data_IF_643020349237
#
_entry.id   IF_643020349237
#
_cell.length_a   1.000
_cell.length_b   1.000
_cell.length_c   1.000
_cell.angle_alpha   90.00
_cell.angle_beta   90.00
_cell.angle_gamma   90.00
#
_symmetry.space_group_name_H-M   'P 1'
#
loop_
_entity.id
_entity.type
_entity.pdbx_description
1 polymer ?
#
# COMPACT_ATOMS: atom_id res chain seq x y z
N UNK A 1 34.48 -20.51 5.52
CA UNK A 1 35.77 -20.48 5.80
C UNK A 1 35.52 -18.53 5.90
N UNK A 2 34.74 -18.08 5.09
CA UNK A 2 34.93 -16.56 5.47
C UNK A 2 34.15 -16.24 7.06
N UNK A 3 33.33 -16.96 7.33
CA UNK A 3 32.56 -16.32 8.52
C UNK A 3 33.05 -16.69 9.75
N UNK A 4 34.03 -17.63 9.44
CA UNK A 4 35.23 -17.90 11.00
C UNK A 4 35.88 -17.01 10.93
N UNK A 5 36.51 -17.09 9.40
CA UNK A 5 37.82 -16.20 9.54
C UNK A 5 37.05 -14.21 10.74
N UNK A 6 35.91 -13.93 9.84
CA UNK A 6 35.12 -12.50 10.30
C UNK A 6 35.20 -12.53 11.62
N UNK A 7 34.53 -13.71 12.38
CA UNK A 7 34.58 -13.94 13.76
C UNK A 7 35.82 -13.68 14.45
N UNK A 8 36.57 -14.69 14.18
CA UNK A 8 38.33 -14.46 14.98
C UNK A 8 38.35 -12.72 14.40
N UNK A 9 38.60 -12.12 13.66
CA UNK A 9 39.01 -10.41 13.22
C UNK A 9 38.31 -10.04 14.16
N UNK A 10 36.86 -10.04 14.73
CA UNK A 10 35.97 -9.25 15.15
C UNK A 10 35.79 -9.52 16.76
N UNK A 11 36.25 -10.46 17.11
CA UNK A 11 36.66 -11.09 18.25
C UNK A 11 38.06 -10.30 18.90
N UNK A 12 39.28 -10.33 18.01
CA UNK A 12 39.87 -9.10 18.05
C UNK A 12 40.26 -7.88 18.33
N UNK A 13 39.02 -7.17 17.67
CA UNK A 13 38.48 -6.05 17.24
C UNK A 13 38.23 -5.69 19.14
N UNK A 14 37.07 -6.28 19.17
CA UNK A 14 36.47 -6.43 20.81
C UNK A 14 37.55 -6.48 21.60
N UNK A 15 38.24 -7.35 21.76
CA UNK A 15 39.42 -7.37 22.86
C UNK A 15 40.33 -6.19 22.82
N UNK A 16 40.76 -5.86 21.58
CA UNK A 16 41.85 -4.65 21.60
C UNK A 16 41.57 -3.18 21.68
N UNK A 17 39.70 -3.24 21.68
CA UNK A 17 38.94 -2.27 22.10
C UNK A 17 38.74 -1.95 23.75
N UNK A 18 38.28 -2.94 24.23
CA UNK A 18 38.13 -3.05 25.36
C UNK A 18 39.44 -3.00 26.33
N UNK A 19 40.78 -3.57 25.83
CA UNK A 19 41.60 -3.55 26.07
C UNK A 19 42.14 -1.97 26.31
N UNK A 20 42.45 -1.13 24.96
CA UNK A 20 42.30 -0.02 24.99
C UNK A 20 41.48 1.26 25.47
N UNK A 21 40.57 1.05 25.98
CA UNK A 21 39.73 2.01 26.68
C UNK A 21 39.54 1.89 28.15
N UNK A 22 40.39 0.47 28.42
CA UNK A 22 40.53 -0.09 29.92
C UNK A 22 38.92 -0.29 30.85
N UNK A 23 37.76 -0.67 29.85
CA UNK A 23 36.62 -0.60 30.54
C UNK A 23 35.88 -1.58 29.49
N UNK A 24 35.24 -2.50 30.11
CA UNK A 24 34.48 -3.54 29.05
C UNK A 24 33.17 -3.18 28.31
N UNK A 25 33.02 -1.66 28.46
CA UNK A 25 32.07 -1.47 27.03
C UNK A 25 32.75 -0.68 26.18
N UNK A 26 34.31 -0.79 26.22
CA UNK A 26 35.03 -0.73 24.94
C UNK A 26 34.73 -1.83 23.70
N UNK A 27 34.34 -3.03 24.51
CA UNK A 27 34.14 -3.95 23.59
C UNK A 27 32.78 -4.08 22.63
N UNK A 28 32.06 -3.39 23.20
CA UNK A 28 30.13 -2.53 23.01
C UNK A 28 30.19 -2.52 21.76
N UNK A 29 30.92 -1.21 21.25
CA UNK A 29 31.37 -0.74 19.93
C UNK A 29 31.33 -1.68 18.59
N UNK A 30 32.51 -2.67 18.41
CA UNK A 30 32.40 -3.64 17.99
C UNK A 30 31.22 -4.61 17.60
N UNK A 31 30.53 -4.85 18.59
CA UNK A 31 29.34 -5.84 18.41
C UNK A 31 28.34 -4.79 18.01
N UNK A 32 27.91 -3.67 18.05
CA UNK A 32 27.15 -3.18 17.57
C UNK A 32 26.91 -2.89 16.32
N UNK A 33 28.14 -2.78 15.98
CA UNK A 33 28.83 -2.92 14.20
C UNK A 33 28.32 -4.22 13.58
N UNK A 34 28.28 -5.19 14.19
CA UNK A 34 28.29 -6.29 13.60
C UNK A 34 26.67 -6.62 13.73
N UNK A 35 25.90 -6.32 14.57
CA UNK A 35 24.38 -6.29 14.46
C UNK A 35 23.36 -5.03 13.67
N UNK A 36 24.52 -3.66 13.56
CA UNK A 36 23.85 -3.33 12.45
C UNK A 36 23.75 -3.28 10.81
N UNK A 37 25.16 -4.19 10.58
CA UNK A 37 25.23 -4.77 8.93
C UNK A 37 23.98 -5.93 9.05
N UNK A 38 23.59 -7.06 9.40
CA UNK A 38 22.65 -7.75 8.86
C UNK A 38 21.14 -7.01 9.23
N UNK A 39 21.27 -6.01 10.45
CA UNK A 39 20.47 -4.97 10.85
C UNK A 39 19.48 -4.20 9.32
N UNK A 40 20.86 -3.79 8.69
CA UNK A 40 20.62 -3.00 7.41
C UNK A 40 20.59 -3.66 5.93
N UNK A 41 20.67 -5.47 6.31
CA UNK A 41 20.65 -6.34 4.54
C UNK A 41 19.49 -6.79 4.63
N UNK A 42 18.44 -6.86 6.09
CA UNK A 42 17.38 -7.76 6.10
C UNK A 42 16.35 -6.50 5.29
N UNK A 43 15.40 -7.03 4.68
CA UNK A 43 14.19 -6.32 3.95
C UNK A 43 13.22 -6.21 5.09
N UNK A 44 12.61 -7.25 5.93
CA UNK A 44 12.09 -7.24 6.64
C UNK A 44 11.88 -6.64 8.46
N UNK A 45 13.70 -6.04 8.61
CA UNK A 45 14.36 -5.46 9.54
C UNK A 45 14.38 -6.99 10.43
N UNK A 46 14.85 -6.63 11.74
CA UNK A 46 15.25 -7.21 12.69
C UNK A 46 13.92 -7.72 13.57
N UNK A 47 13.43 -9.39 13.72
CA UNK A 47 12.47 -9.73 14.72
C UNK A 47 12.69 -9.18 16.38
N UNK A 48 11.56 -8.34 16.77
CA UNK A 48 11.53 -7.92 18.33
C UNK A 48 12.40 -8.70 19.22
N UNK A 49 12.18 -10.24 19.53
CA UNK A 49 13.05 -10.82 20.05
C UNK A 49 14.68 -11.02 20.21
N UNK A 50 14.99 -10.76 18.72
CA UNK A 50 16.31 -10.96 18.72
C UNK A 50 16.59 -9.22 19.01
N UNK A 51 16.19 -8.25 18.56
CA UNK A 51 16.46 -7.21 19.54
C UNK A 51 16.60 -7.01 20.42
N UNK A 52 15.58 -7.10 21.46
CA UNK A 52 15.50 -7.43 22.92
C UNK A 52 17.13 -8.32 23.17
N UNK A 53 17.74 -8.80 22.65
CA UNK A 53 18.24 -9.92 23.62
C UNK A 53 19.15 -9.38 23.13
N UNK A 54 19.53 -8.55 22.05
CA UNK A 54 20.88 -7.42 22.14
C UNK A 54 20.94 -6.38 22.49
N UNK A 55 19.86 -6.05 22.97
CA UNK A 55 19.95 -4.24 23.77
C UNK A 55 20.10 -4.96 25.32
N UNK A 56 19.30 -6.17 25.79
CA UNK A 56 19.38 -6.79 27.10
C UNK A 56 20.95 -7.28 27.06
N UNK A 57 22.05 -8.00 26.42
CA UNK A 57 23.59 -8.40 26.11
C UNK A 57 24.14 -6.79 26.58
N UNK A 58 23.96 -5.71 25.53
CA UNK A 58 24.18 -4.44 25.59
C UNK A 58 24.43 -3.93 27.32
N UNK A 59 23.11 -3.86 27.89
CA UNK A 59 22.74 -3.29 29.45
C UNK A 59 23.72 -4.35 30.48
N UNK A 60 23.35 -5.60 29.83
CA UNK A 60 24.39 -6.52 31.11
C UNK A 60 26.20 -6.21 30.77
N UNK A 61 26.27 -5.86 29.69
CA UNK A 61 28.19 -5.21 29.29
C UNK A 61 28.11 -4.04 29.96
N UNK A 62 27.17 -3.41 30.24
CA UNK A 62 27.78 -1.70 30.80
C UNK A 62 27.30 -1.65 32.10
N UNK A 63 26.68 -2.89 32.32
CA UNK A 63 26.59 -3.30 34.10
C UNK A 63 27.48 -3.83 34.57
N UNK A 64 27.87 -4.70 33.79
CA UNK A 64 29.46 -5.37 34.15
C UNK A 64 30.57 -4.65 34.09
N UNK A 65 30.55 -3.38 33.27
CA UNK A 65 31.33 -2.63 33.31
C UNK A 65 31.35 -1.28 34.59
N UNK A 66 30.42 -1.62 35.05
CA UNK A 66 29.84 -0.10 35.76
C UNK A 66 30.37 -0.98 37.65
N UNK A 67 30.33 -2.53 37.23
CA UNK A 67 30.49 -2.77 38.78
C UNK A 67 32.17 -3.02 39.40
N UNK A 68 32.90 -3.49 37.95
CA UNK A 68 34.44 -3.37 38.12
C UNK A 68 34.73 -1.40 38.00
N UNK A 69 34.26 -0.34 37.87
CA UNK A 69 34.78 0.64 38.02
C UNK A 69 33.79 1.17 39.18
N UNK A 70 33.29 0.65 40.00
CA UNK A 70 32.96 0.71 41.39
C UNK A 70 33.98 0.31 42.33
N UNK A 71 34.19 -1.15 42.12
CA UNK A 71 35.61 -2.03 42.65
C UNK A 71 36.79 -1.54 42.83
N UNK A 72 37.01 -0.61 42.13
CA UNK A 72 38.32 -0.06 41.81
C UNK A 72 38.57 1.52 42.34
N UNK A 73 37.01 1.65 42.49
CA UNK A 73 37.10 3.37 43.69
C UNK A 73 36.89 2.31 44.98
N UNK A 74 36.50 1.27 45.64
CA UNK A 74 36.49 0.74 46.59
C UNK A 74 37.95 0.87 47.04
N UNK A 75 39.06 0.72 46.88
CA UNK A 75 40.88 0.37 46.83
C UNK A 75 41.32 1.34 47.31
N UNK A 76 41.01 3.02 46.56
CA UNK A 76 41.33 4.18 46.59
C UNK A 76 40.73 5.24 46.73
N UNK A 77 40.44 4.79 48.65
CA UNK A 77 40.35 6.06 49.87
C UNK A 77 41.65 6.70 49.52
N UNK A 78 41.76 7.73 48.33
CA UNK A 78 42.08 8.78 49.29
C UNK A 78 41.52 10.11 48.22
N UNK A 79 41.45 11.45 49.01
CA UNK A 79 40.33 12.53 48.81
C UNK A 79 40.73 12.91 47.56
N UNK A 80 39.88 12.83 46.67
CA UNK A 80 40.01 13.83 45.38
C UNK A 80 38.74 14.30 44.72
N UNK A 81 38.25 15.51 44.29
CA UNK A 81 36.55 15.99 43.79
C UNK A 81 36.11 14.87 42.89
N UNK A 82 34.84 14.62 43.62
CA UNK A 82 33.91 13.84 42.23
C UNK A 82 34.09 14.08 41.73
N UNK A 83 34.02 13.50 40.47
CA UNK A 83 33.61 13.79 39.08
C UNK A 83 31.86 13.72 38.84
N UNK A 84 31.13 14.96 38.52
CA UNK A 84 30.11 14.91 39.56
C UNK A 84 28.73 14.11 37.97
N UNK A 85 27.91 13.49 38.04
CA UNK A 85 26.84 12.90 37.43
C UNK A 85 26.55 13.06 36.13
N UNK A 86 26.44 14.16 36.13
CA UNK A 86 25.99 14.59 34.13
C UNK A 86 27.07 14.20 33.64
N UNK A 87 28.46 13.98 33.94
CA UNK A 87 29.33 14.02 32.64
C UNK A 87 28.86 12.14 32.32
N UNK A 88 28.35 11.33 32.80
CA UNK A 88 27.77 10.19 32.15
C UNK A 88 26.69 10.59 31.75
N UNK A 89 25.98 11.12 32.13
CA UNK A 89 24.36 11.52 30.92
C UNK A 89 25.01 12.74 29.80
N UNK A 90 26.10 13.14 29.98
CA UNK A 90 26.48 13.84 28.66
C UNK A 90 26.95 12.74 27.76
N UNK A 91 28.00 11.59 27.97
CA UNK A 91 28.70 10.56 27.01
C UNK A 91 26.98 9.87 26.21
N UNK A 92 26.33 9.60 27.44
CA UNK A 92 24.96 8.61 26.74
C UNK A 92 24.40 9.63 25.74
N UNK A 93 24.03 10.78 26.52
CA UNK A 93 23.29 12.34 25.20
C UNK A 93 24.11 12.16 23.78
N UNK A 94 25.39 12.51 23.79
CA UNK A 94 26.32 13.19 23.21
C UNK A 94 26.24 11.58 22.18
N UNK A 95 26.19 10.01 22.78
CA UNK A 95 25.78 8.81 21.65
C UNK A 95 24.68 8.79 21.20
N UNK A 96 23.75 9.30 21.74
CA UNK A 96 22.44 9.10 21.09
C UNK A 96 22.10 10.43 19.86
N UNK A 97 22.54 11.64 20.24
CA UNK A 97 22.52 12.62 19.21
C UNK A 97 23.61 12.17 17.80
N UNK A 98 24.81 11.48 18.33
CA UNK A 98 25.74 10.88 16.80
C UNK A 98 24.87 9.80 16.29
N UNK A 99 24.00 9.34 17.04
CA UNK A 99 23.20 8.10 16.29
C UNK A 99 22.29 8.59 15.52
N UNK A 100 21.49 9.76 16.10
CA UNK A 100 21.08 10.18 15.68
C UNK A 100 20.82 11.39 14.30
N UNK A 101 22.14 11.94 14.27
CA UNK A 101 23.27 12.31 13.10
C UNK A 101 23.51 11.72 12.07
N UNK A 102 23.87 10.27 12.46
CA UNK A 102 24.66 9.56 11.37
C UNK A 102 23.07 8.91 10.82
N UNK A 103 22.16 8.41 11.07
CA UNK A 103 21.15 7.65 10.74
C UNK A 103 20.59 9.32 9.88
N UNK A 104 20.48 10.52 9.96
CA UNK A 104 19.90 11.61 9.10
C UNK A 104 20.67 11.59 7.70
N UNK A 105 22.35 11.31 8.31
CA UNK A 105 23.20 11.86 6.99
C UNK A 105 23.92 10.57 6.22
N UNK A 106 23.39 9.91 6.15
CA UNK A 106 23.11 8.37 5.33
C UNK A 106 22.30 8.39 4.36
N UNK A 107 22.70 9.18 3.31
CA UNK A 107 21.59 8.80 2.09
C UNK A 107 21.01 7.50 1.44
N UNK A 108 20.21 6.72 2.24
CA UNK A 108 19.37 5.86 1.74
C UNK A 108 19.05 4.52 3.38
N UNK A 109 19.21 5.65 4.68
CA UNK A 109 18.11 4.75 5.59
C UNK A 109 17.14 6.00 5.75
N UNK A 110 17.00 7.04 5.22
CA UNK A 110 15.84 8.52 5.28
C UNK A 110 14.64 7.56 4.54
N UNK A 111 14.80 7.62 3.79
CA UNK A 111 13.50 6.83 2.77
C UNK A 111 12.42 6.04 3.82
N UNK A 112 12.89 5.11 4.42
CA UNK A 112 12.06 4.05 5.19
C UNK A 112 11.87 4.34 6.73
N UNK A 113 12.14 5.15 7.39
CA UNK A 113 12.52 5.40 8.50
C UNK A 113 11.76 6.83 8.93
N UNK A 114 12.14 7.87 7.97
CA UNK A 114 11.56 9.54 8.00
C UNK A 114 10.25 9.19 7.75
N UNK A 115 9.71 8.58 7.00
CA UNK A 115 7.99 7.83 6.38
C UNK A 115 7.76 7.72 7.23
N UNK A 116 8.15 6.25 8.03
CA UNK A 116 7.48 5.75 9.06
C UNK A 116 7.69 6.51 10.40
N UNK A 117 7.88 7.87 10.47
CA UNK A 117 7.45 8.40 11.56
C UNK A 117 6.81 9.97 10.76
N UNK A 118 6.85 10.32 10.17
CA UNK A 118 5.66 11.24 9.33
C UNK A 118 4.26 10.66 9.35
N UNK A 119 4.30 9.08 9.31
CA UNK A 119 2.95 8.33 9.18
C UNK A 119 2.83 7.68 10.68
N UNK A 120 1.93 8.14 11.50
CA UNK A 120 1.75 7.64 13.27
C UNK A 120 0.98 6.39 12.82
N UNK A 121 0.40 5.87 11.62
CA UNK A 121 -0.77 5.15 11.80
C UNK A 121 -0.24 3.95 10.95
N UNK A 122 1.06 3.72 10.67
CA UNK A 122 1.70 2.22 9.36
C UNK A 122 2.37 1.29 10.51
N UNK A 123 2.40 0.96 11.55
CA UNK A 123 3.02 0.04 12.09
C UNK A 123 3.01 -0.14 13.77
N UNK A 124 1.72 -0.28 14.40
CA UNK A 124 2.26 -1.09 15.22
C UNK A 124 2.42 -2.41 15.44
N UNK A 125 3.00 -2.90 15.81
CA UNK A 125 3.34 -4.89 16.21
C UNK A 125 2.06 -5.37 16.50
N UNK A 126 1.40 -6.07 15.62
CA UNK A 126 0.38 -7.04 15.87
C UNK A 126 -1.25 -6.72 15.54
N UNK A 127 -1.26 -5.44 14.97
CA UNK A 127 -3.02 -5.04 14.56
C UNK A 127 -3.05 -5.18 13.29
N UNK A 128 -4.56 -5.44 12.93
CA UNK A 128 -4.96 -5.83 11.23
C UNK A 128 -4.74 -4.09 10.87
N UNK A 129 -4.24 -4.12 9.86
CA UNK A 129 -4.10 -2.65 8.60
C UNK A 129 -5.36 -2.73 8.21
N UNK A 130 -6.38 -1.56 8.73
CA UNK A 130 -7.11 -0.93 8.59
C UNK A 130 -7.07 0.14 7.27
N UNK A 131 -6.38 -0.09 6.25
CA UNK A 131 -5.49 0.40 5.32
C UNK A 131 -4.92 -0.33 4.09
N UNK A 132 -6.08 -0.61 2.99
CA UNK A 132 -5.65 -1.15 1.71
C UNK A 132 -4.80 -0.63 1.13
N UNK A 133 -3.95 -1.28 0.69
CA UNK A 133 -2.39 -1.36 0.12
C UNK A 133 -2.68 -1.74 -1.37
N UNK A 134 -1.26 -1.14 -2.52
CA UNK A 134 -1.70 -1.89 -3.59
C UNK A 134 -1.04 -2.73 -3.82
N UNK A 135 -0.10 -4.12 -3.58
CA UNK A 135 0.82 -5.11 -3.71
C UNK A 135 0.67 -6.08 -2.37
N UNK A 136 1.70 -5.56 -1.70
CA UNK A 136 2.05 -7.02 -0.52
C UNK A 136 1.12 -6.87 0.64
N UNK A 137 0.42 -5.76 1.04
CA UNK A 137 -0.64 -5.47 2.08
C UNK A 137 -2.20 -6.24 1.82
N UNK A 138 -2.33 -5.70 0.49
CA UNK A 138 -3.52 -6.60 -0.10
C UNK A 138 -3.77 -7.77 0.30
N UNK A 139 -2.40 -8.27 -0.28
CA UNK A 139 -2.24 -9.95 0.16
C UNK A 139 -2.78 -10.72 1.44
N UNK A 140 -1.84 -9.76 2.24
CA UNK A 140 -2.13 -9.81 3.55
C UNK A 140 -3.54 -9.58 4.60
N UNK A 141 -4.24 -8.31 3.90
CA UNK A 141 -5.38 -8.09 4.37
C UNK A 141 -6.84 -9.32 3.99
N UNK A 142 -6.13 -10.08 2.36
CA UNK A 142 -7.02 -10.99 2.02
C UNK A 142 -6.70 -12.03 2.51
N UNK A 143 -5.35 -12.37 3.40
CA UNK A 143 -5.60 -13.41 3.74
C UNK A 143 -5.73 -13.52 5.55
N UNK A 144 -5.66 -12.24 5.89
CA UNK A 144 -6.71 -11.85 7.16
C UNK A 144 -7.71 -12.98 7.52
N UNK A 145 -8.92 -12.51 6.10
CA UNK A 145 -10.25 -12.85 6.19
C UNK A 145 -11.31 -11.89 7.10
N UNK A 146 -10.34 -10.81 8.10
CA UNK A 146 -10.51 -10.15 9.14
C UNK A 146 -12.48 -9.68 8.78
N UNK A 147 -13.85 -9.74 9.17
CA UNK A 147 -15.18 -9.51 9.60
C UNK A 147 -14.81 -7.64 10.18
N UNK A 148 -13.89 -7.16 10.07
CA UNK A 148 -13.51 -5.82 10.37
C UNK A 148 -14.39 -4.99 9.33
N UNK A 149 -15.33 -4.31 10.02
CA UNK A 149 -16.32 -3.49 9.27
C UNK A 149 -15.22 -2.31 9.00
N UNK A 150 -15.05 -2.06 7.90
CA UNK A 150 -14.38 -0.70 7.36
C UNK A 150 -14.92 0.28 7.00
N UNK A 151 -16.68 0.37 6.34
CA UNK A 151 -17.38 1.34 5.96
C UNK A 151 -18.84 0.61 6.02
N UNK A 152 -19.62 1.69 6.25
CA UNK A 152 -21.16 0.85 5.71
C UNK A 152 -22.00 2.11 4.85
N UNK A 153 -22.69 1.73 3.70
CA UNK A 153 -23.24 2.79 2.72
C UNK A 153 -24.72 2.29 2.81
N UNK A 154 -25.31 3.33 2.43
CA UNK A 154 -26.82 3.31 2.03
C UNK A 154 -27.26 3.78 0.42
N UNK A 155 -27.99 3.17 -0.26
CA UNK A 155 -28.19 3.17 -1.15
C UNK A 155 -29.72 2.39 -2.10
N UNK A 156 -30.01 3.41 -3.08
CA UNK A 156 -31.31 2.99 -3.98
C UNK A 156 -30.71 2.24 -5.03
N UNK A 157 -29.69 2.27 -5.51
CA UNK A 157 -28.97 0.94 -6.66
C UNK A 157 -29.83 -0.47 -6.84
N UNK A 158 -30.32 -0.67 -7.31
CA UNK A 158 -30.77 -2.59 -7.95
C UNK A 158 -29.37 -3.08 -7.67
N UNK A 159 -27.91 -2.77 -7.83
CA UNK A 159 -27.17 -3.47 -8.22
C UNK A 159 -25.50 -2.73 -7.85
N UNK A 160 -25.46 -2.40 -6.26
CA UNK A 160 -24.56 -1.71 -6.24
C UNK A 160 -22.89 -2.13 -6.54
N UNK A 161 -22.24 -1.28 -7.08
CA UNK A 161 -20.93 -1.17 -7.81
C UNK A 161 -20.12 -0.97 -6.47
N UNK A 162 -18.55 -1.89 -6.81
CA UNK A 162 -17.71 -2.01 -5.89
C UNK A 162 -17.09 -0.18 -5.96
N UNK A 163 -16.95 0.10 -4.60
CA UNK A 163 -16.25 1.54 -4.45
C UNK A 163 -14.63 1.56 -4.83
N UNK A 164 -14.30 2.57 -5.30
CA UNK A 164 -13.23 2.80 -5.40
C UNK A 164 -12.36 3.54 -4.80
N UNK A 165 -11.28 3.19 -4.11
CA UNK A 165 -10.85 4.25 -3.03
C UNK A 165 -9.39 4.88 -4.03
N UNK A 166 -8.97 4.02 -4.53
CA UNK A 166 -7.16 4.66 -5.84
C UNK A 166 -7.11 3.74 -6.71
N UNK A 167 -6.45 4.50 -7.61
CA UNK A 167 -6.16 4.36 -9.15
C UNK A 167 -4.28 3.79 -8.73
N UNK A 168 -4.14 3.00 -9.54
CA UNK A 168 -2.61 2.43 -9.67
C UNK A 168 -2.22 2.57 -11.38
N UNK A 169 -1.73 3.81 -12.12
CA UNK A 169 -1.74 4.13 -13.47
C UNK A 169 -0.15 3.75 -13.46
N UNK A 170 1.04 4.40 -12.83
CA UNK A 170 2.36 4.05 -13.37
C UNK A 170 2.66 2.54 -12.95
N UNK A 171 3.76 2.35 -13.66
CA UNK A 171 4.60 0.91 -13.61
C UNK A 171 5.95 1.48 -13.86
N UNK A 172 6.61 1.59 -12.53
CA UNK A 172 8.34 1.38 -12.32
C UNK A 172 8.64 0.28 -12.03
N UNK A 173 9.66 0.21 -12.89
CA UNK A 173 10.71 -1.05 -13.14
C UNK A 173 10.04 -2.42 -12.37
N UNK A 174 9.15 -2.79 -11.31
CA UNK A 174 9.16 -3.90 -10.92
C UNK A 174 7.55 -3.51 -9.57
N UNK A 175 7.18 -2.31 -9.32
CA UNK A 175 5.80 -1.90 -8.78
C UNK A 175 4.87 -0.95 -9.59
N UNK A 176 3.77 -1.37 -8.92
CA UNK A 176 2.47 -0.32 -9.44
C UNK A 176 2.29 0.69 -8.45
N UNK A 177 2.68 2.37 -8.98
CA UNK A 177 2.78 3.18 -8.24
C UNK A 177 1.25 4.41 -7.95
N UNK A 178 1.10 4.76 -7.32
CA UNK A 178 -0.09 5.68 -7.23
C UNK A 178 0.37 6.88 -7.53
N UNK A 179 0.37 7.68 -8.85
CA UNK A 179 0.85 8.61 -9.07
C UNK A 179 -0.57 9.89 -8.99
N UNK A 180 0.08 11.33 -8.48
CA UNK A 180 -0.53 12.55 -8.19
C UNK A 180 -0.78 12.24 -6.61
N UNK A 181 0.47 12.71 -5.83
CA UNK A 181 0.39 13.00 -4.47
C UNK A 181 0.45 14.40 -4.45
N UNK A 182 0.11 15.44 -5.11
CA UNK A 182 0.39 16.72 -4.62
C UNK A 182 -1.09 17.15 -4.40
N UNK A 183 -1.87 16.95 -3.66
CA UNK A 183 -3.35 17.55 -3.55
C UNK A 183 -3.42 19.10 -3.68
N UNK A 184 -3.87 19.48 -4.29
CA UNK A 184 -4.16 21.04 -4.63
C UNK A 184 -5.19 21.03 -3.36
N UNK A 185 -4.62 22.06 -2.27
CA UNK A 185 -5.49 22.39 -1.05
C UNK A 185 -7.03 22.21 -1.67
N UNK A 186 -8.05 21.75 -1.22
CA UNK A 186 -9.29 22.26 -2.08
C UNK A 186 -10.09 23.56 -1.02
N UNK A 187 -10.67 24.11 -2.06
CA UNK A 187 -11.31 25.40 -1.00
C UNK A 187 -12.51 24.41 -0.34
N UNK A 188 -12.43 24.82 0.84
CA UNK A 188 -13.38 24.56 2.02
C UNK A 188 -15.17 24.02 1.14
N UNK A 189 -15.43 23.51 0.01
CA UNK A 189 -16.60 23.40 -1.09
C UNK A 189 -16.95 22.17 -0.48
N UNK A 190 -17.81 22.04 0.57
CA UNK A 190 -18.61 20.84 0.51
C UNK A 190 -19.70 20.10 -0.67
N UNK A 191 -18.66 20.48 -1.79
CA UNK A 191 -19.68 19.87 -2.83
C UNK A 191 -18.74 19.92 -4.30
N UNK A 192 -18.06 18.74 -4.23
CA UNK A 192 -16.70 18.29 -5.27
C UNK A 192 -17.70 17.87 -6.42
N UNK A 193 -17.19 18.68 -7.87
CA UNK A 193 -17.52 17.87 -9.10
C UNK A 193 -16.55 17.30 -9.78
N UNK A 194 -16.92 15.99 -10.30
CA UNK A 194 -15.53 14.92 -10.71
C UNK A 194 -15.91 15.25 -12.14
N UNK A 195 -16.27 15.50 -13.51
CA UNK A 195 -16.41 15.95 -14.13
C UNK A 195 -15.99 13.94 -15.09
N UNK A 196 -16.66 13.06 -14.31
CA UNK A 196 -16.74 11.92 -14.91
C UNK A 196 -17.57 11.32 -16.19
N UNK A 197 -16.57 11.22 -17.28
CA UNK A 197 -17.53 11.11 -18.35
C UNK A 197 -18.43 9.88 -17.92
N UNK A 198 -19.57 9.86 -18.61
CA UNK A 198 -20.57 8.69 -17.97
C UNK A 198 -21.44 8.56 -19.54
N UNK A 199 -22.20 7.13 -19.48
CA UNK A 199 -23.09 7.34 -20.62
C UNK A 199 -24.14 8.30 -20.63
N UNK A 200 -24.68 8.57 -21.95
CA UNK A 200 -25.87 9.35 -22.12
C UNK A 200 -27.00 9.31 -21.47
N UNK A 201 -27.56 9.77 -21.03
CA UNK A 201 -29.06 9.26 -20.41
C UNK A 201 -29.25 8.47 -18.79
N UNK A 202 -28.24 8.18 -18.45
CA UNK A 202 -28.14 7.58 -17.67
C UNK A 202 -28.40 8.71 -16.46
N UNK A 203 -29.53 8.06 -15.12
CA UNK A 203 -29.57 8.65 -14.30
C UNK A 203 -28.53 8.40 -12.78
N UNK A 204 -28.55 9.79 -11.74
CA UNK A 204 -27.55 9.61 -11.45
C UNK A 204 -28.58 8.81 -10.00
N UNK A 205 -27.39 7.69 -9.09
CA UNK A 205 -28.15 7.60 -8.21
C UNK A 205 -27.36 7.74 -6.81
N UNK A 206 -27.88 8.40 -5.96
CA UNK A 206 -27.54 8.85 -4.64
C UNK A 206 -26.56 7.51 -3.55
N UNK A 207 -25.75 7.72 -2.95
CA UNK A 207 -25.38 7.00 -2.33
C UNK A 207 -24.77 7.47 -0.69
N UNK A 208 -24.88 7.22 0.01
CA UNK A 208 -24.61 8.04 1.57
C UNK A 208 -23.14 6.72 2.10
N UNK A 209 -22.55 7.24 2.25
CA UNK A 209 -20.89 6.32 3.16
C UNK A 209 -20.93 6.89 3.96
N UNK A 210 -20.45 5.64 5.08
CA UNK A 210 -20.23 6.08 6.72
C UNK A 210 -18.81 5.30 6.76
N UNK A 211 -17.71 5.96 7.16
CA UNK A 211 -16.13 5.15 7.40
C UNK A 211 -16.84 4.70 8.86
N UNK A 212 -16.57 3.40 8.95
CA UNK A 212 -16.63 2.38 10.04
C UNK A 212 -15.09 2.37 10.27
N UNK A 213 -14.15 2.09 9.69
CA UNK A 213 -12.75 1.42 10.36
C UNK A 213 -11.75 1.59 9.25
N UNK A 214 -12.10 2.44 7.84
CA UNK A 214 -11.00 2.51 6.79
C UNK A 214 -10.72 3.55 7.38
N UNK A 215 -8.70 3.41 6.96
CA UNK A 215 -7.71 4.26 7.59
C UNK A 215 -7.42 4.93 6.14
N UNK A 216 -7.63 6.11 5.03
CA UNK A 216 -7.07 6.22 3.93
C UNK A 216 -7.82 7.45 3.76
N UNK A 217 -6.43 8.10 2.40
CA UNK A 217 -6.05 9.07 2.09
C UNK A 217 -7.05 9.51 1.05
N UNK A 218 -7.66 8.55 0.24
CA UNK A 218 -8.88 9.14 -0.53
C UNK A 218 -9.99 8.31 -0.07
N UNK A 219 -10.95 8.66 -0.39
CA UNK A 219 -12.46 8.39 -0.31
C UNK A 219 -13.03 7.37 -1.14
N UNK A 220 -13.34 6.22 -0.82
CA UNK A 220 -14.14 4.53 -0.99
C UNK A 220 -15.48 5.64 -1.73
N UNK A 221 -15.86 5.55 -3.44
CA UNK A 221 -16.87 5.74 -4.05
C UNK A 221 -17.16 4.87 -5.51
N UNK A 222 -18.31 4.79 -5.60
CA UNK A 222 -18.88 3.98 -7.14
C UNK A 222 -18.69 5.03 -8.12
N UNK A 223 -17.56 4.34 -9.18
CA UNK A 223 -17.17 4.89 -10.46
C UNK A 223 -18.49 4.54 -11.47
N UNK A 224 -18.67 5.21 -12.49
CA UNK A 224 -18.00 6.73 -12.56
C UNK A 224 -19.72 7.89 -11.56
N UNK A 225 -18.39 8.92 -10.63
CA UNK A 225 -19.10 9.81 -10.11
C UNK A 225 -19.25 11.16 -10.80
N UNK A 226 -19.79 11.93 -10.48
CA UNK A 226 -20.23 13.23 -10.82
C UNK A 226 -20.10 14.51 -9.48
N UNK A 227 -20.65 13.74 -8.75
CA UNK A 227 -20.86 14.76 -7.27
C UNK A 227 -20.72 14.15 -6.04
N UNK A 228 -19.50 14.74 -5.43
CA UNK A 228 -18.99 14.00 -3.81
C UNK A 228 -19.59 15.51 -2.92
N UNK A 229 -20.24 15.22 -2.07
CA UNK A 229 -20.21 16.52 -0.76
C UNK A 229 -20.18 16.03 0.53
N UNK A 230 -18.74 16.44 0.49
CA UNK A 230 -17.70 16.14 1.78
C UNK A 230 -17.04 17.56 2.21
N UNK A 231 -16.90 18.02 3.63
CA UNK A 231 -15.69 19.17 3.81
C UNK A 231 -14.37 18.80 4.00
N UNK A 232 -13.19 19.54 3.18
CA UNK A 232 -11.70 19.41 3.57
C UNK A 232 -11.47 18.73 2.87
N UNK A 233 -11.82 17.70 1.57
CA UNK A 233 -11.78 17.16 0.45
C UNK A 233 -11.34 17.89 -0.60
N UNK A 234 -10.22 17.24 -2.01
CA UNK A 234 -10.10 17.70 -3.26
C UNK A 234 -10.40 16.59 -4.05
N UNK A 235 -10.20 17.14 -5.34
CA UNK A 235 -10.51 16.00 -6.29
C UNK A 235 -9.42 16.12 -7.17
N UNK A 236 -8.87 15.06 -6.83
CA UNK A 236 -7.79 14.48 -8.24
C UNK A 236 -8.22 14.41 -9.69
N UNK A 237 -8.07 15.13 -10.48
CA UNK A 237 -8.98 14.51 -12.16
C UNK A 237 -7.74 13.60 -12.79
N UNK A 238 -6.56 13.39 -12.41
CA UNK A 238 -5.77 12.41 -13.22
C UNK A 238 -6.43 10.85 -12.87
N UNK A 239 -6.07 10.92 -11.11
CA UNK A 239 -6.60 9.83 -10.93
C UNK A 239 -7.81 9.78 -10.31
N UNK A 240 -8.50 10.13 -10.79
CA UNK A 240 -9.92 10.37 -10.50
C UNK A 240 -10.45 9.84 -9.31
N UNK A 241 -9.75 10.62 -8.00
CA UNK A 241 -9.69 10.37 -6.58
C UNK A 241 -9.65 11.70 -6.02
N UNK A 242 -10.67 11.44 -4.67
CA UNK A 242 -11.27 12.12 -3.81
C UNK A 242 -10.39 11.91 -2.46
N UNK A 243 -9.03 12.94 -2.49
CA UNK A 243 -8.39 13.39 -1.11
C UNK A 243 -7.85 13.98 0.00
N UNK A 244 -7.42 13.93 0.84
CA UNK A 244 -6.75 14.85 1.96
C UNK A 244 -5.61 14.25 2.15
N UNK A 245 -5.54 15.39 3.18
CA UNK A 245 -4.06 15.35 3.97
C UNK A 245 -4.17 14.31 5.23
N UNK A 246 -5.74 14.46 5.61
CA UNK A 246 -5.88 13.36 7.15
C UNK A 246 -6.51 12.01 6.35
N UNK A 247 -5.83 11.25 6.60
CA UNK A 247 -7.15 9.89 6.28
C UNK A 247 -8.66 9.85 6.88
N UNK A 248 -9.03 9.06 6.33
CA UNK A 248 -10.52 8.90 6.84
C UNK A 248 -10.31 8.83 8.65
N UNK A 249 -12.01 8.84 9.30
CA UNK A 249 -11.72 8.40 9.92
C UNK A 249 -13.36 8.13 10.66
N UNK A 250 -13.80 7.73 12.11
CA UNK A 250 -15.19 7.05 12.37
C UNK A 250 -16.08 8.02 11.84
N UNK A 251 -15.96 9.47 12.13
CA UNK A 251 -16.50 10.78 12.30
C UNK A 251 -16.91 10.81 10.08
N UNK A 252 -15.97 10.18 9.29
CA UNK A 252 -16.26 10.41 7.99
C UNK A 252 -17.41 10.11 7.25
N UNK A 253 -18.38 10.73 6.90
CA UNK A 253 -19.79 10.68 6.46
C UNK A 253 -19.66 11.44 5.11
N UNK A 254 -20.48 11.15 3.92
CA UNK A 254 -20.37 12.05 2.79
C UNK A 254 -21.41 11.71 1.73
N UNK A 255 -22.00 12.16 0.97
CA UNK A 255 -22.57 11.19 -0.05
C UNK A 255 -22.47 11.59 -1.79
N UNK A 256 -22.26 11.01 -2.51
CA UNK A 256 -22.03 10.40 -3.41
C UNK A 256 -22.94 10.37 -4.67
N UNK A 257 -23.13 11.11 -5.79
CA UNK A 257 -23.98 11.09 -6.60
C UNK A 257 -23.36 10.26 -8.12
N UNK A 258 -23.64 9.47 -8.72
CA UNK A 258 -22.46 8.15 -9.21
C UNK A 258 -23.82 7.85 -10.09
N UNK A 259 -23.38 6.92 -11.59
CA UNK A 259 -24.28 6.23 -12.19
C UNK A 259 -23.56 4.76 -12.47
N UNK A 260 -24.77 4.06 -12.60
CA UNK A 260 -24.56 2.69 -12.82
C UNK A 260 -23.77 2.52 -14.70
N UNK A 261 -23.61 2.07 -14.62
CA UNK A 261 -22.35 1.44 -16.08
C UNK A 261 -23.92 0.85 -17.05
N UNK A 262 -24.18 1.71 -18.19
CA UNK A 262 -24.93 0.64 -19.22
C UNK A 262 -24.61 -0.29 -20.25
N UNK A 263 -24.45 -1.25 -19.81
CA UNK A 263 -23.71 -2.11 -20.75
C UNK A 263 -24.80 -2.30 -22.05
N UNK A 264 -24.86 -1.18 -22.79
CA UNK A 264 -25.34 -1.03 -24.12
C UNK A 264 -24.87 -1.37 -25.41
N UNK A 265 -23.31 -1.49 -25.36
CA UNK A 265 -22.30 -1.86 -25.87
C UNK A 265 -22.13 -0.63 -26.99
N UNK A 266 -22.75 0.83 -27.19
CA UNK A 266 -22.64 1.86 -28.02
C UNK A 266 -21.53 2.64 -28.06
N UNK A 267 -20.60 2.12 -27.20
CA UNK A 267 -19.45 2.80 -26.57
C UNK A 267 -17.87 2.00 -27.33
N UNK A 268 -17.16 3.08 -27.23
CA UNK A 268 -15.65 2.34 -27.39
C UNK A 268 -15.72 1.82 -28.79
N UNK A 269 -16.41 2.41 -30.24
CA UNK A 269 -15.88 1.75 -31.32
C UNK A 269 -15.04 2.97 -31.99
N UNK A 270 -14.67 3.51 -31.94
CA UNK A 270 -13.37 5.15 -32.35
C UNK A 270 -12.47 4.50 -31.61
N UNK A 271 -11.39 5.61 -32.77
CA UNK A 271 -9.85 5.73 -31.84
C UNK A 271 -10.15 6.41 -30.65
N UNK A 272 -8.77 6.15 -29.74
CA UNK A 272 -8.68 7.25 -28.61
C UNK A 272 -8.00 8.57 -29.28
N UNK A 273 -8.63 9.56 -28.45
CA UNK A 273 -7.89 11.17 -29.08
C UNK A 273 -7.75 11.64 -27.60
N UNK A 274 -6.43 12.28 -27.55
CA UNK A 274 -5.49 12.89 -26.61
C UNK A 274 -5.75 11.84 -25.27
N UNK A 275 -4.65 11.08 -24.93
CA UNK A 275 -4.97 9.86 -23.93
C UNK A 275 -3.57 10.05 -23.52
N UNK A 276 -3.41 10.11 -22.13
CA UNK A 276 -1.74 10.55 -20.91
C UNK A 276 -1.04 9.23 -21.63
N UNK A 277 -0.23 9.30 -21.68
CA UNK A 277 1.03 7.99 -23.01
C UNK A 277 1.37 6.85 -21.32
N UNK A 278 1.23 7.37 -19.94
CA UNK A 278 1.32 6.60 -18.87
C UNK A 278 0.04 5.92 -18.69
N UNK A 279 -1.00 5.75 -19.40
CA UNK A 279 -1.79 4.60 -19.53
C UNK A 279 -1.79 4.03 -20.40
N UNK A 280 -0.63 4.04 -21.42
CA UNK A 280 -0.46 2.80 -22.20
C UNK A 280 0.64 2.03 -22.27
N UNK A 281 1.77 2.91 -21.12
CA UNK A 281 3.26 2.41 -20.76
C UNK A 281 2.83 0.98 -20.27
N UNK A 282 4.23 0.05 -20.90
CA UNK A 282 4.18 -1.42 -20.22
C UNK A 282 5.25 -1.79 -20.00
N UNK A 283 5.42 -2.51 -19.07
CA UNK A 283 6.83 -2.79 -18.49
C UNK A 283 7.76 -3.61 -19.60
N UNK A 284 8.76 -3.58 -19.37
CA UNK A 284 10.13 -4.48 -20.22
C UNK A 284 9.63 -5.81 -19.61
N UNK A 285 9.92 -6.55 -21.13
CA UNK A 285 9.53 -7.70 -21.25
C UNK A 285 8.67 -8.23 -21.16
N UNK A 286 7.63 -7.43 -21.30
CA UNK A 286 5.96 -7.99 -21.64
C UNK A 286 5.55 -8.03 -22.63
N UNK A 287 6.68 -8.89 -23.78
CA UNK A 287 6.51 -9.46 -25.05
C UNK A 287 5.04 -10.81 -24.92
N UNK A 288 5.77 -11.50 -24.29
CA UNK A 288 4.94 -12.45 -24.19
C UNK A 288 3.25 -12.68 -23.71
N UNK A 289 3.07 -11.24 -23.00
CA UNK A 289 1.78 -11.00 -22.18
C UNK A 289 1.41 -9.87 -24.12
N UNK A 290 2.17 -9.31 -24.52
CA UNK A 290 1.90 -8.98 -25.92
C UNK A 290 1.26 -9.76 -26.76
N UNK A 291 2.13 -10.83 -26.95
CA UNK A 291 1.67 -11.37 -28.27
C UNK A 291 0.19 -12.66 -27.96
N UNK A 292 0.56 -12.60 -26.27
CA UNK A 292 -1.04 -13.58 -25.86
C UNK A 292 -1.76 -12.86 -25.85
N UNK A 293 -2.28 -11.55 -25.43
CA UNK A 293 -2.97 -10.43 -26.05
C UNK A 293 -3.78 -10.52 -27.17
N UNK A 294 -2.69 -10.46 -27.98
CA UNK A 294 -3.22 -10.39 -29.47
C UNK A 294 -4.03 -11.82 -29.93
N UNK A 295 -3.59 -12.46 -29.24
CA UNK A 295 -3.84 -14.17 -29.79
C UNK A 295 -5.36 -14.18 -29.25
N UNK A 296 -5.68 -13.83 -27.88
CA UNK A 296 -7.17 -13.83 -26.96
C UNK A 296 -7.80 -12.91 -27.86
N UNK A 297 -7.58 -11.79 -27.50
CA UNK A 297 -8.33 -10.67 -28.06
C UNK A 297 -8.53 -10.52 -29.79
N UNK A 298 -7.66 -10.63 -30.58
CA UNK A 298 -7.67 -10.71 -32.12
C UNK A 298 -8.56 -9.91 -32.60
N UNK A 299 -8.88 -9.41 -33.69
CA UNK A 299 -9.63 -8.41 -34.19
C UNK A 299 -10.83 -7.77 -33.72
N UNK A 300 -11.19 -6.29 -33.28
CA UNK A 300 -12.44 -6.38 -33.43
C UNK A 300 -12.67 -4.29 -32.39
N UNK A 301 -13.40 -3.76 -32.22
CA UNK A 301 -13.30 -2.76 -31.54
C UNK A 301 -12.42 -2.91 -30.06
N UNK A 302 -12.16 -1.95 -29.13
CA UNK A 302 -11.48 -1.80 -28.25
C UNK A 302 -12.14 -2.54 -26.92
N UNK A 303 -13.54 -2.40 -26.81
CA UNK A 303 -14.54 -2.83 -25.84
C UNK A 303 -14.30 -4.82 -26.44
N UNK A 304 -15.08 -4.99 -27.83
CA UNK A 304 -14.87 -6.37 -28.11
C UNK A 304 -13.26 -7.05 -27.17
N UNK A 305 -12.47 -6.55 -27.43
CA UNK A 305 -11.14 -6.84 -27.05
C UNK A 305 -11.03 -7.29 -25.73
N UNK A 306 -11.53 -5.72 -24.97
CA UNK A 306 -11.39 -6.16 -23.51
C UNK A 306 -12.46 -7.18 -23.09
N UNK A 307 -13.84 -7.32 -23.86
CA UNK A 307 -14.31 -8.22 -23.36
C UNK A 307 -14.26 -9.67 -23.43
N UNK A 308 -13.15 -10.20 -24.67
CA UNK A 308 -12.57 -11.15 -24.52
C UNK A 308 -11.28 -11.22 -23.43
N UNK A 309 -10.30 -10.29 -23.32
CA UNK A 309 -9.58 -10.65 -22.38
C UNK A 309 -9.96 -11.14 -21.51
N UNK A 310 -10.73 -10.13 -20.58
CA UNK A 310 -11.82 -10.93 -19.56
C UNK A 310 -12.36 -12.13 -19.45
N UNK A 311 -13.56 -12.40 -20.69
CA UNK A 311 -13.32 -14.00 -20.72
C UNK A 311 -12.67 -15.33 -20.94
N UNK A 312 -11.18 -14.74 -21.53
CA UNK A 312 -10.23 -15.48 -21.24
C UNK A 312 -10.08 -15.65 -19.90
N UNK A 313 -9.70 -15.22 -18.92
CA UNK A 313 -9.37 -14.98 -17.40
C UNK A 313 -10.71 -15.60 -16.77
N UNK A 314 -12.02 -15.34 -16.77
CA UNK A 314 -12.78 -15.42 -16.12
C UNK A 314 -12.98 -17.43 -16.88
N UNK A 315 -13.05 -17.57 -18.02
CA UNK A 315 -13.68 -19.09 -18.39
C UNK A 315 -13.00 -19.83 -19.22
N UNK A 316 -12.10 -18.81 -20.33
CA UNK A 316 -11.99 -19.71 -21.57
C UNK A 316 -10.34 -20.17 -21.28
N UNK A 317 -9.35 -19.71 -20.24
CA UNK A 317 -8.34 -19.67 -20.12
C UNK A 317 -7.78 -20.83 -18.72
N UNK A 318 -8.70 -20.90 -18.03
CA UNK A 318 -7.94 -22.38 -17.72
C UNK A 318 -7.97 -21.62 -16.06
N UNK A 319 -8.12 -20.66 -15.67
CA UNK A 319 -7.29 -19.95 -14.45
C UNK A 319 -8.07 -19.66 -13.13
N UNK A 320 -7.56 -19.79 -11.79
CA UNK A 320 -7.99 -20.52 -10.57
C UNK A 320 -7.46 -19.16 -9.91
N UNK A 321 -8.67 -19.00 -9.16
CA UNK A 321 -8.75 -18.07 -7.58
C UNK A 321 -7.74 -18.93 -7.04
N UNK A 322 -6.69 -18.12 -6.02
CA UNK A 322 -6.16 -18.68 -5.10
C UNK A 322 -4.90 -17.48 -4.25
N UNK A 323 -5.60 -17.49 -2.76
CA UNK A 323 -3.90 -16.87 -2.34
C UNK A 323 -3.18 -17.53 -2.12
N UNK A 324 -3.22 -18.80 -1.92
CA UNK A 324 -1.68 -19.70 -2.11
C UNK A 324 -1.13 -19.34 -2.75
N UNK A 325 0.09 -18.16 -3.44
CA UNK A 325 0.95 -17.63 -4.71
C UNK A 325 2.20 -17.33 -4.11
N UNK A 326 3.09 -17.73 -4.44
CA UNK A 326 4.88 -17.11 -4.05
C UNK A 326 4.38 -15.83 -3.47
N UNK A 327 4.95 -15.03 -3.02
CA UNK A 327 5.03 -13.68 -2.90
C UNK A 327 6.09 -12.70 -3.55
N UNK A 328 5.69 -12.39 -5.23
CA UNK A 328 6.69 -11.88 -6.09
C UNK A 328 6.08 -10.76 -6.56
N UNK A 329 6.47 -9.72 -6.77
CA UNK A 329 6.80 -8.26 -7.84
C UNK A 329 6.98 -8.21 -8.99
N UNK A 330 6.46 -7.59 -9.56
CA UNK A 330 7.38 -6.99 -10.86
C UNK A 330 6.94 -7.83 -12.61
N UNK A 331 7.43 -7.74 -13.39
CA UNK A 331 7.19 -8.43 -14.62
C UNK A 331 6.93 -9.33 -14.30
N UNK A 332 8.13 -10.40 -13.40
CA UNK A 332 8.39 -11.89 -13.41
C UNK A 332 7.02 -12.23 -12.61
N UNK A 333 6.66 -11.88 -11.72
CA UNK A 333 5.07 -11.95 -11.22
C UNK A 333 4.18 -12.61 -12.24
N UNK A 334 4.15 -11.87 -12.87
CA UNK A 334 2.79 -11.97 -14.07
C UNK A 334 3.06 -12.83 -14.98
N UNK A 335 4.37 -13.17 -15.58
CA UNK A 335 4.81 -14.28 -16.62
C UNK A 335 4.68 -15.78 -15.49
N UNK A 336 4.80 -15.56 -14.76
CA UNK A 336 4.58 -16.89 -13.41
C UNK A 336 3.32 -17.06 -13.18
N UNK A 337 2.42 -15.94 -12.75
CA UNK A 337 1.02 -16.21 -13.04
C UNK A 337 0.24 -16.96 -14.11
N UNK A 338 0.72 -16.20 -15.47
CA UNK A 338 0.02 -16.88 -16.33
C UNK A 338 0.51 -18.45 -17.05
N UNK A 339 1.93 -18.57 -16.50
CA UNK A 339 2.49 -19.88 -16.80
C UNK A 339 1.60 -21.17 -15.52
N UNK A 340 1.60 -20.25 -13.99
CA UNK A 340 0.73 -21.13 -13.55
C UNK A 340 -1.05 -21.71 -13.56
N UNK A 341 -1.49 -20.02 -14.06
CA UNK A 341 -2.84 -20.11 -14.29
C UNK A 341 -3.54 -20.09 -12.92
N UNK A 342 -3.16 -19.38 -12.04
CA UNK A 342 -3.55 -19.32 -10.42
C UNK A 342 -3.06 -17.89 -9.62
N UNK A 343 -4.03 -17.08 -9.28
CA UNK A 343 -3.59 -16.09 -8.54
C UNK A 343 -4.36 -15.32 -7.68
N UNK A 344 -4.66 -14.17 -7.17
CA UNK A 344 -5.86 -13.75 -6.72
C UNK A 344 -5.99 -12.27 -7.53
N UNK A 345 -7.09 -11.50 -6.83
CA UNK A 345 -7.83 -10.24 -7.89
C UNK A 345 -6.81 -9.28 -8.31
N UNK A 346 -5.36 -9.16 -7.44
CA UNK A 346 -4.37 -8.41 -8.03
C UNK A 346 -3.84 -8.63 -9.49
N UNK A 347 -3.28 -10.19 -9.06
CA UNK A 347 -3.00 -10.50 -10.33
C UNK A 347 -3.30 -10.72 -12.16
N UNK A 348 -4.75 -10.54 -11.71
CA UNK A 348 -6.12 -10.79 -12.43
C UNK A 348 -5.76 -9.44 -13.27
N UNK A 349 -6.33 -8.27 -12.44
CA UNK A 349 -6.30 -7.16 -12.48
C UNK A 349 -5.03 -6.27 -13.80
N UNK A 350 -3.80 -6.70 -13.15
CA UNK A 350 -2.55 -6.46 -13.18
C UNK A 350 -2.53 -6.95 -15.37
N UNK A 351 -2.71 -8.37 -14.89
CA UNK A 351 -2.53 -8.88 -16.23
C UNK A 351 -3.33 -8.66 -17.25
N UNK A 352 -4.71 -8.31 -17.09
CA UNK A 352 -5.39 -7.88 -18.26
C UNK A 352 -4.99 -6.31 -17.79
N UNK A 353 -5.29 -5.57 -17.12
CA UNK A 353 -5.01 -4.30 -18.26
C UNK A 353 -3.13 -4.07 -18.83
N UNK A 354 -2.00 -4.71 -18.70
CA UNK A 354 -1.06 -4.54 -19.39
C UNK A 354 -1.72 -5.32 -20.47
N UNK A 355 -2.03 -6.41 -20.29
CA UNK A 355 -2.64 -6.84 -21.98
C UNK A 355 -3.30 -5.67 -22.79
N UNK A 356 -4.61 -5.28 -21.82
CA UNK A 356 -4.99 -4.16 -22.88
C UNK A 356 -4.25 -2.89 -23.03
N UNK A 357 -3.16 -2.43 -22.56
CA UNK A 357 -2.37 -1.67 -22.92
C UNK A 357 -1.13 -1.73 -24.37
N UNK A 358 -1.08 -3.13 -24.45
CA UNK A 358 -0.56 -3.69 -25.10
C UNK A 358 -1.09 -3.94 -26.87
N UNK A 359 -2.54 -3.49 -26.61
CA UNK A 359 -3.24 -3.69 -27.33
C UNK A 359 -3.78 -2.25 -27.73
N UNK A 360 -2.81 -1.27 -27.23
CA UNK A 360 -3.35 -0.11 -27.47
C UNK A 360 -4.34 0.53 -26.69
N UNK A 361 -4.94 -0.25 -26.18
CA UNK A 361 -6.17 0.04 -25.01
C UNK A 361 -5.38 1.04 -23.65
N UNK A 362 -6.23 2.41 -23.23
CA UNK A 362 -5.63 2.83 -21.96
C UNK A 362 -6.24 2.25 -21.08
N UNK A 363 -5.13 1.91 -20.16
CA UNK A 363 -5.65 0.91 -19.36
C UNK A 363 -5.36 1.56 -17.87
N UNK A 364 -5.76 1.40 -16.33
CA UNK A 364 -5.61 1.20 -15.14
C UNK A 364 -5.96 0.43 -14.39
N UNK A 365 -5.06 -0.08 -12.71
CA UNK A 365 -5.54 -1.18 -12.24
C UNK A 365 -6.64 0.16 -10.92
N UNK A 366 -7.58 -0.08 -10.88
CA UNK A 366 -8.47 0.20 -9.43
C UNK A 366 -8.24 -0.53 -7.89
N UNK A 367 -8.29 -0.21 -6.85
CA UNK A 367 -7.93 -1.14 -5.67
C UNK A 367 -8.96 0.04 -5.35
N UNK A 368 -10.01 -1.25 -4.37
CA UNK A 368 -11.10 -0.66 -3.25
C UNK A 368 -11.82 -2.05 -2.73
N UNK A 369 -13.05 -1.44 -2.46
CA UNK A 369 -14.27 -2.69 -1.99
C UNK A 369 -14.86 -3.32 -2.59
N UNK A 370 -15.64 -4.97 -2.91
CA UNK A 370 -16.88 -4.79 -3.22
C UNK A 370 -17.98 -4.58 -2.76
N UNK A 371 -18.83 -4.57 -3.02
CA UNK A 371 -20.04 -4.25 -2.05
C UNK A 371 -20.90 -4.53 -0.93
N UNK A 372 -19.74 -5.72 -0.47
CA UNK A 372 -19.69 -6.21 0.88
C UNK A 372 -21.28 -6.99 0.92
N UNK A 373 -22.29 -6.83 2.14
CA UNK A 373 -22.87 -7.43 2.62
C UNK A 373 -24.34 -6.95 2.91
N UNK A 374 -25.37 -7.27 2.61
CA UNK A 374 -26.69 -6.42 2.66
C UNK A 374 -26.65 -6.81 4.10
N UNK A 375 -27.14 -5.26 5.20
CA UNK A 375 -27.23 -5.65 6.38
C UNK A 375 -29.02 -4.75 6.65
N UNK A 376 -29.59 -4.58 5.89
CA UNK A 376 -30.96 -4.18 6.32
C UNK A 376 -31.69 -3.37 4.99
N UNK A 377 -32.49 -2.22 5.69
CA UNK A 377 -33.01 -1.09 4.55
C UNK A 377 -33.44 -0.34 6.04
N UNK A 378 -33.34 1.20 5.07
CA UNK A 378 -33.95 2.56 5.64
C UNK A 378 -34.45 3.43 5.35
N UNK A 379 -35.23 4.34 5.57
CA UNK A 379 -35.66 6.04 4.92
C UNK A 379 -34.24 6.27 4.89
N UNK A 380 -34.24 7.13 3.70
CA UNK A 380 -33.20 8.05 2.66
C UNK A 380 -34.24 9.51 3.88
N UNK A 381 -33.51 10.47 3.64
CA UNK A 381 -33.67 11.57 4.13
C UNK A 381 -34.86 12.69 3.42
N UNK A 382 -34.93 11.65 1.88
CA UNK A 382 -35.96 12.56 0.55
C UNK A 382 -37.04 11.55 0.89
N UNK A 383 -37.16 10.13 2.29
CA UNK A 383 -38.36 9.51 2.34
C UNK A 383 -38.69 8.51 1.08
N UNK A 384 -37.42 8.09 0.93
CA UNK A 384 -37.53 7.03 -0.08
C UNK A 384 -36.79 5.67 0.69
N UNK A 385 -37.40 3.92 0.36
CA UNK A 385 -36.55 3.32 1.25
C UNK A 385 -35.05 2.68 0.25
N UNK A 386 -33.92 2.77 1.37
CA UNK A 386 -32.80 2.56 0.56
C UNK A 386 -32.66 1.26 1.17
N UNK A 387 -31.58 0.58 0.73
CA UNK A 387 -30.66 -0.40 1.32
C UNK A 387 -29.42 -0.35 1.86
N UNK A 388 -28.96 -0.84 2.95
CA UNK A 388 -27.84 -0.57 3.75
C UNK A 388 -27.45 -1.98 3.60
N UNK A 389 -26.02 -1.76 3.53
CA UNK A 389 -24.52 -2.73 3.39
C UNK A 389 -23.87 -2.23 3.92
N UNK A 390 -22.75 -3.24 4.24
CA UNK A 390 -21.76 -3.46 5.67
C UNK A 390 -20.50 -3.85 4.46
N UNK A 391 -19.54 -3.41 4.36
CA UNK A 391 -18.22 -3.71 3.73
C UNK A 391 -17.21 -4.30 5.11
N UNK A 392 -16.51 -5.23 4.36
CA UNK A 392 -15.41 -5.32 5.56
C UNK A 392 -13.89 -5.40 5.14
N UNK A 393 -12.78 -5.97 5.63
CA UNK A 393 -11.63 -6.40 5.33
C UNK A 393 -11.76 -7.18 4.01
N UNK A 394 -12.32 -8.36 4.11
CA UNK A 394 -12.45 -9.76 3.33
C UNK A 394 -12.97 -8.62 1.99
N UNK A 395 -13.47 -7.80 2.08
CA UNK A 395 -14.07 -7.23 0.94
C UNK A 395 -12.87 -6.82 -0.21
N UNK A 396 -11.91 -6.33 -0.12
CA UNK A 396 -10.89 -5.91 -0.46
C UNK A 396 -11.00 -6.19 -1.88
N UNK A 397 -10.46 -5.35 -2.78
CA UNK A 397 -10.56 -6.16 -4.25
C UNK A 397 -9.80 -5.14 -4.81
N UNK A 398 -9.39 -5.36 -6.45
CA UNK A 398 -8.53 -5.20 -7.38
C UNK A 398 -9.19 -5.41 -8.40
N UNK A 399 -9.39 -4.42 -9.42
CA UNK A 399 -9.87 -4.36 -10.81
C UNK A 399 -9.36 -3.54 -12.19
N UNK A 400 -9.35 -3.94 -13.11
CA UNK A 400 -8.98 -2.87 -14.31
C UNK A 400 -10.12 -1.94 -14.47
N UNK A 401 -9.50 -1.09 -14.62
CA UNK A 401 -10.42 0.11 -15.64
C UNK A 401 -9.51 0.14 -16.58
N UNK A 402 -10.36 0.21 -18.19
CA UNK A 402 -10.13 0.37 -19.13
C UNK A 402 -11.08 1.52 -19.72
N UNK A 403 -10.04 2.46 -20.52
CA UNK A 403 -11.05 3.91 -20.88
C UNK A 403 -11.42 3.53 -22.41
N UNK A 404 -12.62 3.77 -22.38
CA UNK A 404 -13.47 3.56 -23.96
C UNK A 404 -14.29 4.66 -24.19
N UNK A 405 -13.85 5.35 -25.67
CA UNK A 405 -14.65 6.34 -25.83
C UNK A 405 -15.90 6.60 -25.51
N UNK A 406 -16.35 7.93 -25.16
CA UNK A 406 -17.68 8.07 -25.17
C UNK A 406 -18.56 7.50 -23.86
N UNK A 407 -17.98 6.32 -23.06
CA UNK A 407 -18.22 5.91 -22.29
C UNK A 407 -17.48 6.48 -20.79
N UNK A 408 -15.62 7.14 -20.96
CA UNK A 408 -14.93 6.84 -19.84
C UNK A 408 -14.13 5.69 -19.49
N UNK A 409 -13.98 5.80 -18.18
CA UNK A 409 -13.31 4.37 -17.42
C UNK A 409 -14.64 3.33 -17.31
N UNK A 410 -14.02 2.53 -18.12
CA UNK A 410 -14.89 1.16 -17.69
C UNK A 410 -14.58 0.16 -16.88
N UNK A 411 -14.99 -0.50 -15.92
CA UNK A 411 -15.02 -1.84 -14.98
C UNK A 411 -14.65 -2.74 -15.71
N UNK A 412 -13.65 -3.83 -15.93
CA UNK A 412 -13.65 -4.89 -15.96
C UNK A 412 -13.66 -6.22 -14.74
N UNK A 413 -14.12 -7.13 -14.71
CA UNK A 413 -13.70 -8.10 -14.00
C UNK A 413 -13.05 -8.75 -14.02
N UNK A 414 -12.01 -9.60 -14.53
CA UNK A 414 -10.98 -10.68 -14.97
C UNK A 414 -10.96 -11.57 -13.83
N UNK A 415 -11.22 -11.29 -12.57
CA UNK A 415 -11.47 -12.49 -12.07
C UNK A 415 -12.04 -13.79 -11.63
N UNK A 416 -11.84 -15.01 -11.37
CA UNK A 416 -12.89 -16.41 -11.43
C UNK A 416 -13.79 -15.89 -10.25
N UNK A 417 -15.15 -16.49 -10.66
CA UNK A 417 -16.06 -16.67 -9.13
C UNK A 417 -16.67 -15.17 -9.31
#
# INVERSE_FOLDING_TARGET
MVMTVSLVVLWLLADAAGTATGHPAGAALPLLAMFAVPASTLHDGLPLPHFLAAAAGLVVLLLLGADDWLADRGRRVDHGPGVPPWRALGIGSAAVVTALVVSTSLPGLSGGLVQRLRDPGGGRLGGSSTALSPDLDLHRDLTSRSDTSLLRYSTSAPDPQPMRVFTVDAFDTDTWQVVGQEAAAGEPEATLRLDQKHPAGAEPVETVVEITGLRQRSLPYPAPAHVVRIAGWSYEPLTASVRSDEPTGEDTSYSVRHYQPVPDGSFGSAPFDDVDPRWLAVPDGSQALADQAVAVAGQGTPLQQAQRLQSFFRTSGGFTYTLDVPQQTGPSAMQDFLSRRSGYCVHYATAMTVMARTLGIPARVAVGVLPGERVGGQESTDGQQVEVWEVSERDAHAWPELYLRDAGWVRFEPTPG
#
